data_IF_922608704798
#
_entry.id   IF_922608704798
#
_cell.length_a   1.000
_cell.length_b   1.000
_cell.length_c   1.000
_cell.angle_alpha   90.00
_cell.angle_beta   90.00
_cell.angle_gamma   90.00
#
_symmetry.space_group_name_H-M   'P 1'
#
loop_
_entity.id
_entity.type
_entity.pdbx_description
1 polymer ?
#
# COMPACT_ATOMS: atom_id res chain seq x y z
N UNK A 1 -0.16 6.22 -9.02
CA UNK A 1 -1.14 5.64 -9.73
C UNK A 1 -2.82 5.70 -8.82
N UNK A 2 -3.69 5.20 -9.31
CA UNK A 2 -4.79 5.27 -8.99
C UNK A 2 -4.98 4.12 -7.86
N UNK A 3 -5.63 3.63 -6.82
CA UNK A 3 -5.70 2.63 -6.22
C UNK A 3 -6.92 2.75 -5.75
N UNK A 4 -7.93 1.71 -5.58
CA UNK A 4 -9.25 1.50 -4.74
C UNK A 4 -8.78 1.00 -3.89
N UNK A 5 -9.55 1.35 -2.73
CA UNK A 5 -9.67 0.29 -1.40
C UNK A 5 -11.57 0.33 -1.09
N UNK A 6 -11.23 -0.69 -0.49
CA UNK A 6 -13.02 -1.22 0.20
C UNK A 6 -12.99 -1.10 1.67
N UNK A 7 -13.90 -0.57 2.12
CA UNK A 7 -14.29 -0.22 3.07
C UNK A 7 -15.89 -0.69 3.46
N UNK A 8 -16.33 -1.87 3.70
CA UNK A 8 -17.65 -2.19 3.94
C UNK A 8 -18.29 -1.77 2.46
N UNK A 9 -19.46 -1.45 2.33
CA UNK A 9 -20.03 -1.10 1.01
C UNK A 9 -19.64 0.16 0.49
N UNK A 10 -18.59 1.13 0.96
CA UNK A 10 -17.72 2.06 0.13
C UNK A 10 -16.36 1.53 -0.75
N UNK A 11 -16.39 2.29 -1.55
CA UNK A 11 -15.02 2.56 -2.41
C UNK A 11 -14.40 4.01 -2.23
N UNK A 12 -13.80 3.99 -2.50
CA UNK A 12 -12.57 5.32 -2.82
C UNK A 12 -11.60 5.21 -3.08
N UNK A 13 -11.18 6.19 -3.67
CA UNK A 13 -9.88 6.17 -4.75
C UNK A 13 -8.60 7.04 -4.44
N UNK A 14 -7.66 6.29 -4.35
CA UNK A 14 -6.26 6.83 -3.55
C UNK A 14 -5.06 7.06 -4.73
N UNK A 15 -4.52 8.32 -4.45
CA UNK A 15 -3.10 8.02 -5.31
C UNK A 15 -1.71 7.62 -4.66
N UNK A 16 -1.22 6.73 -4.71
CA UNK A 16 -0.30 5.69 -4.98
C UNK A 16 0.84 6.16 -5.19
N UNK A 17 1.95 6.40 -4.18
CA UNK A 17 3.33 6.10 -5.39
C UNK A 17 3.93 5.12 -5.39
N UNK A 18 4.40 4.26 -6.60
CA UNK A 18 4.94 3.05 -6.49
C UNK A 18 6.49 3.16 -5.94
N UNK A 19 6.94 2.35 -4.86
CA UNK A 19 7.91 2.97 -4.63
C UNK A 19 9.12 1.27 -4.08
N UNK A 20 9.85 1.04 -5.18
CA UNK A 20 10.47 -0.40 -4.57
C UNK A 20 11.67 -0.20 -3.48
N UNK A 21 11.90 1.18 -3.09
CA UNK A 21 12.76 0.97 -2.08
C UNK A 21 11.98 0.86 -1.01
N UNK A 22 10.45 1.10 -0.58
CA UNK A 22 9.44 0.41 0.65
C UNK A 22 9.74 -0.95 0.14
N UNK A 23 9.97 -1.92 1.77
CA UNK A 23 9.34 -3.01 1.93
C UNK A 23 8.17 -3.57 1.64
N UNK A 24 7.27 -2.73 2.47
CA UNK A 24 6.08 -2.99 2.82
C UNK A 24 4.91 -2.05 1.83
N UNK A 25 3.84 -1.92 1.47
CA UNK A 25 3.43 -1.17 0.99
C UNK A 25 2.80 -0.02 2.33
N UNK A 26 2.25 1.38 2.23
CA UNK A 26 1.84 2.09 3.12
C UNK A 26 1.12 2.58 3.23
N UNK A 27 0.24 2.78 4.15
CA UNK A 27 -0.87 4.30 4.47
C UNK A 27 -0.77 4.53 5.84
N UNK A 28 -1.75 5.66 6.02
CA UNK A 28 -2.14 6.27 7.26
C UNK A 28 -3.01 5.62 7.85
N UNK A 29 -2.72 5.32 9.27
CA UNK A 29 -4.11 4.26 10.02
C UNK A 29 -5.00 4.81 10.01
N UNK A 30 -5.71 5.50 9.62
CA UNK A 30 -7.37 5.68 9.36
C UNK A 30 -7.78 5.18 7.65
N UNK A 31 -6.60 5.29 7.31
CA UNK A 31 -7.13 3.97 6.29
C UNK A 31 -7.55 2.51 6.55
N UNK A 32 -7.58 1.78 7.99
CA UNK A 32 -7.13 0.83 8.64
C UNK A 32 -8.89 0.83 9.28
N UNK A 33 -8.98 1.88 9.91
CA UNK A 33 -10.27 2.54 10.12
C UNK A 33 -11.65 2.43 8.70
N UNK A 34 -10.94 2.94 7.92
CA UNK A 34 -12.07 2.78 6.55
C UNK A 34 -12.08 1.79 5.99
N UNK A 35 -11.08 0.74 5.82
CA UNK A 35 -11.16 -0.88 5.84
C UNK A 35 -11.77 -1.73 6.75
N UNK A 36 -12.45 -0.73 7.89
CA UNK A 36 -13.21 -1.96 8.48
C UNK A 36 -12.21 -2.97 9.56
N UNK A 37 -10.88 -2.35 9.80
CA UNK A 37 -10.06 -3.31 10.55
C UNK A 37 -9.60 -2.49 11.84
N UNK A 38 -9.47 -3.74 13.14
CA UNK A 38 -9.35 -3.24 14.22
C UNK A 38 -7.64 -3.62 14.39
N UNK A 39 -7.08 -2.12 13.79
CA UNK A 39 -5.92 -2.51 14.04
C UNK A 39 -4.77 -3.01 15.29
N UNK A 40 -5.60 -2.96 16.58
CA UNK A 40 -4.56 -3.15 17.92
C UNK A 40 -4.56 -4.58 17.83
N UNK A 41 -5.26 -5.32 16.88
CA UNK A 41 -5.65 -7.03 16.51
C UNK A 41 -4.11 -7.34 16.26
N UNK A 42 -3.25 -6.11 15.28
CA UNK A 42 -2.23 -6.66 14.48
C UNK A 42 -0.77 -6.55 15.68
N UNK A 43 -0.05 -6.84 14.48
CA UNK A 43 1.74 -6.84 15.20
C UNK A 43 1.97 -5.37 15.14
N UNK A 44 2.78 -4.78 15.81
CA UNK A 44 3.08 -3.67 16.22
C UNK A 44 4.25 -3.73 15.51
N UNK A 45 4.70 -2.65 14.56
CA UNK A 45 5.91 -2.55 13.88
C UNK A 45 6.46 -1.45 13.94
N UNK A 46 8.11 -1.31 13.82
CA UNK A 46 8.93 0.40 14.01
C UNK A 46 9.79 -0.26 12.54
N UNK A 47 9.11 0.77 11.50
CA UNK A 47 10.16 0.82 10.29
C UNK A 47 10.96 2.17 10.60
N UNK A 48 12.02 1.46 9.69
CA UNK A 48 13.18 2.59 9.60
C UNK A 48 13.62 2.73 8.34
N UNK A 49 13.39 4.59 8.08
CA UNK A 49 14.15 4.82 6.57
C UNK A 49 15.01 4.90 6.23
N UNK A 50 15.42 5.86 5.04
CA UNK A 50 16.90 5.76 5.01
C UNK A 50 17.82 6.80 5.52
N UNK A 51 16.61 7.70 5.94
CA UNK A 51 17.44 9.24 6.55
C UNK A 51 17.12 8.91 7.99
N UNK A 52 16.97 7.53 8.43
CA UNK A 52 17.00 6.96 9.79
C UNK A 52 16.31 7.78 11.01
N UNK A 53 15.25 8.26 9.75
CA UNK A 53 13.54 8.54 10.48
C UNK A 53 12.97 7.25 10.68
N UNK A 54 12.03 6.95 12.01
CA UNK A 54 11.85 5.75 12.77
C UNK A 54 9.96 6.19 12.62
N UNK A 55 9.63 5.31 12.19
CA UNK A 55 7.94 5.19 11.91
C UNK A 55 6.89 4.17 13.09
N UNK A 56 6.38 4.75 13.39
CA UNK A 56 5.40 3.06 14.48
C UNK A 56 4.74 2.79 14.25
N UNK A 57 3.61 1.95 13.91
CA UNK A 57 2.67 1.36 13.49
C UNK A 57 2.19 0.10 13.34
N UNK A 58 1.22 -0.58 12.39
CA UNK A 58 0.71 -1.86 12.19
C UNK A 58 0.80 -2.45 11.09
N UNK A 59 1.01 -3.88 11.28
CA UNK A 59 1.06 -4.19 9.84
C UNK A 59 0.21 -5.41 9.60
N UNK A 60 -1.22 -4.96 8.83
CA UNK A 60 -2.21 -5.81 8.58
C UNK A 60 -2.37 -6.11 7.35
N UNK A 61 -3.53 -7.07 6.92
CA UNK A 61 -4.31 -7.18 5.60
C UNK A 61 -4.84 -5.96 4.88
N UNK A 62 -4.68 -5.49 3.57
CA UNK A 62 -5.47 -4.78 2.97
C UNK A 62 -5.02 -4.93 1.45
N UNK A 63 -6.58 -5.24 1.30
CA UNK A 63 -7.46 -5.48 -0.01
C UNK A 63 -6.75 -3.78 -1.16
N UNK A 64 -5.94 -3.85 -2.35
CA UNK A 64 -6.23 -3.30 -3.01
C UNK A 64 -6.49 -3.69 -4.31
N UNK A 65 -7.22 -2.43 -5.25
CA UNK A 65 -7.40 -2.94 -6.55
C UNK A 65 -7.34 -2.22 -7.66
N UNK A 66 -6.20 -2.23 -8.50
CA UNK A 66 -5.48 -1.72 -9.39
C UNK A 66 -6.21 -1.61 -10.74
N UNK A 67 -6.99 -0.49 -11.46
CA UNK A 67 -7.08 -0.28 -12.51
C UNK A 67 -8.89 -1.36 -12.59
N UNK A 68 -9.32 -2.18 -13.69
CA UNK A 68 -9.63 -3.34 -13.83
C UNK A 68 -9.35 -4.65 -13.30
N UNK A 69 -8.05 -4.92 -12.67
CA UNK A 69 -7.53 -6.16 -11.72
C UNK A 69 -8.59 -6.70 -10.70
N UNK A 70 -8.70 -7.87 -10.81
CA UNK A 70 -9.25 -8.52 -9.36
C UNK A 70 -8.41 -8.25 -7.82
N UNK A 71 -8.95 -8.12 -6.70
CA UNK A 71 -7.96 -7.33 -5.98
C UNK A 71 -7.14 -8.57 -5.86
N UNK A 72 -6.22 -7.71 -5.39
CA UNK A 72 -4.98 -7.94 -4.43
C UNK A 72 -4.78 -7.61 -2.88
N UNK A 73 -4.95 -8.30 -2.14
CA UNK A 73 -4.70 -8.47 -0.61
C UNK A 73 -3.10 -8.38 -0.77
N UNK A 74 -2.28 -7.31 0.22
CA UNK A 74 -1.46 -7.31 0.47
C UNK A 74 -0.86 -7.38 2.37
N UNK A 75 0.17 -7.11 2.68
CA UNK A 75 0.56 -6.77 3.94
C UNK A 75 1.00 -5.43 3.98
N UNK A 76 0.23 -4.51 4.65
CA UNK A 76 -0.08 -3.11 4.24
C UNK A 76 0.63 -2.76 6.23
N UNK A 77 2.04 -1.90 5.96
CA UNK A 77 1.84 -1.05 6.80
C UNK A 77 1.65 0.08 7.30
N UNK A 78 0.19 0.20 8.47
CA UNK A 78 -0.48 1.19 8.87
C UNK A 78 0.24 2.17 9.75
N UNK A 79 0.64 3.37 9.68
CA UNK A 79 2.04 4.56 10.28
C UNK A 79 0.75 4.62 11.05
N UNK A 80 1.47 5.47 11.93
CA UNK A 80 0.37 5.71 13.52
C UNK A 80 0.26 7.23 12.98
N UNK A 81 0.31 8.39 12.00
CA UNK A 81 0.36 9.40 11.73
C UNK A 81 -0.92 9.29 10.24
N UNK A 82 -1.68 10.37 10.35
CA UNK A 82 -2.32 10.82 9.50
C UNK A 82 -1.50 11.13 7.88
N UNK A 83 -0.36 12.15 8.01
CA UNK A 83 0.57 12.52 6.77
C UNK A 83 1.39 11.50 6.07
N UNK A 84 1.22 10.23 6.42
CA UNK A 84 2.02 9.35 5.77
C UNK A 84 1.36 9.17 4.06
N UNK A 85 2.41 9.20 3.75
CA UNK A 85 2.46 8.67 2.12
C UNK A 85 1.75 7.63 1.80
N UNK A 86 0.83 7.57 0.80
CA UNK A 86 0.46 6.11 0.22
C UNK A 86 1.37 5.76 -0.74
N UNK A 87 1.92 4.72 -0.53
CA UNK A 87 3.24 3.74 -1.14
C UNK A 87 2.59 2.13 -1.37
N UNK A 88 3.06 2.30 -2.37
CA UNK A 88 2.79 0.57 -3.24
C UNK A 88 4.43 0.19 -2.86
N UNK A 89 4.47 -0.65 -1.93
CA UNK A 89 5.84 -1.50 -1.61
C UNK A 89 6.05 -2.85 -2.42
N UNK A 90 7.34 -3.08 -2.21
CA UNK A 90 7.41 -4.77 -2.76
C UNK A 90 6.80 -6.08 -2.29
N UNK A 91 6.63 -6.09 -1.04
CA UNK A 91 6.16 -7.58 -0.49
C UNK A 91 4.77 -7.81 -0.64
N UNK A 92 4.45 -9.02 -1.21
CA UNK A 92 3.83 -9.55 -1.60
C UNK A 92 2.67 -8.52 -2.78
N UNK A 93 3.04 -7.52 -3.63
CA UNK A 93 2.38 -7.12 -4.38
C UNK A 93 3.62 -6.79 -6.16
N UNK A 94 5.05 -7.17 -5.60
CA UNK A 94 5.94 -7.39 -6.67
C UNK A 94 5.74 -8.92 -6.89
N UNK A 95 5.17 -10.03 -6.27
CA UNK A 95 4.94 -11.03 -6.21
C UNK A 95 4.17 -11.47 -7.39
N UNK A 96 3.17 -10.50 -7.61
CA UNK A 96 1.77 -11.21 -8.65
C UNK A 96 2.05 -9.87 -9.73
N UNK A 97 2.51 -8.99 -9.99
CA UNK A 97 3.17 -8.22 -11.56
C UNK A 97 4.28 -8.12 -11.56
N UNK A 98 4.77 -8.49 -12.53
CA UNK A 98 5.44 -7.62 -13.45
C UNK A 98 5.57 -5.97 -13.76
N UNK A 99 6.47 -5.52 -13.44
CA UNK A 99 6.32 -3.96 -12.88
C UNK A 99 7.55 -3.50 -14.49
N UNK A 100 7.03 -2.52 -15.49
CA UNK A 100 7.71 -1.79 -16.29
C UNK A 100 7.37 -0.65 -16.40
N UNK A 101 8.80 0.65 -16.23
CA UNK A 101 8.67 1.18 -16.38
C UNK A 101 9.13 1.85 -18.10
N UNK A 102 9.01 2.88 -18.78
CA UNK A 102 9.05 3.48 -20.03
C UNK A 102 8.71 4.57 -19.94
N UNK A 103 9.83 5.03 -19.39
CA UNK A 103 10.49 6.71 -19.17
C UNK A 103 10.26 7.87 -20.59
N UNK A 104 10.47 6.76 -21.55
CA UNK A 104 10.45 7.72 -22.97
C UNK A 104 9.07 7.64 -23.14
N UNK A 105 8.08 7.27 -22.49
CA UNK A 105 6.92 7.08 -23.17
C UNK A 105 5.75 7.42 -21.85
N UNK A 106 6.64 7.77 -20.67
CA UNK A 106 6.00 8.35 -19.56
C UNK A 106 5.19 7.24 -19.12
N UNK A 107 4.84 5.96 -18.94
CA UNK A 107 4.31 4.88 -19.01
C UNK A 107 5.01 4.12 -18.17
N UNK A 108 4.02 3.40 -16.99
CA UNK A 108 4.06 2.49 -16.25
C UNK A 108 3.11 1.03 -16.76
N UNK A 109 3.86 -0.08 -16.52
CA UNK A 109 3.05 -1.31 -17.29
C UNK A 109 2.68 -2.09 -16.11
N UNK A 110 1.66 -2.48 -15.45
CA UNK A 110 1.28 -3.86 -14.47
C UNK A 110 1.07 -5.19 -15.30
N UNK A 111 2.11 -6.39 -15.08
CA UNK A 111 1.30 -7.37 -15.98
C UNK A 111 0.76 -8.64 -14.72
N UNK A 112 0.31 -9.19 -14.56
CA UNK A 112 0.43 -10.39 -13.62
C UNK A 112 0.69 -11.24 -13.95
N UNK A 113 1.49 -11.93 -12.92
CA UNK A 113 2.38 -13.30 -12.71
C UNK A 113 0.86 -14.29 -12.63
#
# INVERSE_FOLDING_TARGET
MSVVLTGGQYRRTFKFILDSGAEFTMVPQRIGKFAGLDLEEFTSLTVTGIEGGRIAGKLAPLELRIGKSSGVTVRCFFAERDDAPFLLGRADFFDRFNIFFDARRKKMVFTRI
#
